data_IF_066752823107
#
_entry.id   IF_066752823107
#
_cell.length_a   1.000
_cell.length_b   1.000
_cell.length_c   1.000
_cell.angle_alpha   90.00
_cell.angle_beta   90.00
_cell.angle_gamma   90.00
#
_symmetry.space_group_name_H-M   'P 1'
#
loop_
_entity.id
_entity.type
_entity.pdbx_description
1 polymer ?
#
# COMPACT_ATOMS: atom_id res chain seq x y z
N UNK A 1 6.06 49.65 -14.98
CA UNK A 1 5.07 48.63 -16.08
C UNK A 1 4.91 47.08 -15.44
N UNK A 2 3.63 47.18 -14.93
CA UNK A 2 3.34 46.45 -14.43
C UNK A 2 3.33 44.74 -14.74
N UNK A 3 4.58 43.69 -14.05
CA UNK A 3 4.51 42.69 -14.63
C UNK A 3 3.80 41.59 -13.88
N UNK A 4 1.99 41.75 -13.29
CA UNK A 4 1.32 41.19 -12.86
C UNK A 4 0.04 40.62 -14.18
N UNK A 5 0.80 40.79 -15.45
CA UNK A 5 -0.43 40.35 -16.16
C UNK A 5 -0.42 38.88 -17.23
N UNK A 6 1.16 38.73 -17.49
CA UNK A 6 1.69 37.36 -18.38
C UNK A 6 1.25 35.76 -17.50
N UNK A 7 1.52 35.96 -16.15
CA UNK A 7 1.38 34.57 -15.36
C UNK A 7 -0.46 33.65 -15.48
N UNK A 8 -0.99 35.26 -14.94
CA UNK A 8 -2.31 34.89 -14.94
C UNK A 8 -3.12 35.06 -16.56
N UNK A 9 -2.69 34.55 -17.75
CA UNK A 9 -3.19 34.36 -18.97
C UNK A 9 -3.05 33.48 -20.04
N UNK A 10 -2.49 32.77 -18.74
CA UNK A 10 -2.11 31.37 -19.63
C UNK A 10 -3.20 30.83 -19.28
N UNK A 11 -4.31 29.82 -19.94
CA UNK A 11 -5.06 28.83 -19.65
C UNK A 11 -4.10 27.47 -20.16
N UNK A 12 -4.05 27.14 -18.95
CA UNK A 12 -3.39 25.91 -18.38
C UNK A 12 -3.70 24.83 -18.83
N UNK A 13 -3.17 23.77 -19.91
CA UNK A 13 -3.53 22.54 -20.02
C UNK A 13 -4.23 21.67 -18.80
N UNK A 14 -5.23 21.34 -18.93
CA UNK A 14 -6.01 20.44 -17.67
C UNK A 14 -6.08 19.44 -17.59
N UNK A 15 -4.95 18.66 -16.78
CA UNK A 15 -5.60 17.41 -16.38
C UNK A 15 -6.52 17.56 -15.22
N UNK A 16 -7.44 16.43 -15.49
CA UNK A 16 -8.88 16.79 -14.01
C UNK A 16 -7.85 16.12 -13.29
N UNK A 17 -8.00 16.43 -11.81
CA UNK A 17 -7.80 15.42 -10.54
C UNK A 17 -9.62 15.05 -10.22
N UNK A 18 -9.75 13.96 -9.76
CA UNK A 18 -11.41 13.46 -9.40
C UNK A 18 -12.23 14.28 -8.65
N UNK A 19 -11.48 15.46 -8.59
CA UNK A 19 -13.01 17.12 -8.13
C UNK A 19 -12.91 17.81 -9.34
N UNK A 20 -12.25 17.97 -10.30
CA UNK A 20 -12.51 18.16 -11.88
C UNK A 20 -11.82 20.15 -11.68
N UNK A 21 -10.99 19.78 -10.84
CA UNK A 21 -10.00 21.28 -10.71
C UNK A 21 -9.15 21.33 -11.87
N UNK A 22 -8.32 22.50 -13.01
CA UNK A 22 -7.50 22.46 -13.27
C UNK A 22 -6.49 22.95 -12.85
N UNK A 23 -5.10 21.91 -12.76
CA UNK A 23 -4.03 21.86 -12.04
C UNK A 23 -3.34 22.44 -13.08
N UNK A 24 -2.34 23.27 -12.85
CA UNK A 24 -1.85 23.91 -13.87
C UNK A 24 -0.08 23.48 -14.11
N UNK A 25 -0.25 22.51 -15.15
CA UNK A 25 0.72 21.90 -15.47
C UNK A 25 1.52 22.50 -16.64
N UNK A 26 2.89 22.67 -16.26
CA UNK A 26 3.65 23.29 -17.79
C UNK A 26 5.25 22.92 -17.96
N UNK A 27 6.07 23.34 -18.83
CA UNK A 27 7.44 22.97 -18.54
C UNK A 27 8.21 24.26 -18.39
N UNK A 28 9.39 24.16 -17.42
CA UNK A 28 9.97 25.19 -17.05
C UNK A 28 11.24 24.59 -17.50
N UNK A 29 12.30 26.26 -17.63
CA UNK A 29 13.79 25.98 -17.34
C UNK A 29 14.36 26.81 -16.48
N UNK A 30 15.54 26.83 -16.07
CA UNK A 30 16.17 28.24 -15.15
C UNK A 30 16.10 29.48 -15.80
N UNK A 31 16.21 30.59 -15.15
CA UNK A 31 15.71 31.60 -15.94
C UNK A 31 17.06 32.12 -16.21
N UNK A 32 18.11 31.75 -15.55
CA UNK A 32 20.04 31.97 -15.75
C UNK A 32 20.42 30.86 -16.74
N UNK A 33 19.35 30.09 -17.36
CA UNK A 33 19.87 29.27 -18.43
C UNK A 33 18.85 29.02 -20.13
N UNK A 34 17.92 30.25 -19.60
CA UNK A 34 17.02 30.34 -20.59
C UNK A 34 17.46 30.37 -22.17
N UNK A 35 18.32 31.02 -22.41
CA UNK A 35 19.13 31.15 -23.82
C UNK A 35 20.52 30.01 -23.80
N UNK A 36 20.58 29.12 -22.68
CA UNK A 36 22.02 28.30 -23.46
C UNK A 36 21.19 26.83 -23.64
N UNK A 37 22.36 26.37 -24.44
CA UNK A 37 21.96 25.04 -25.18
C UNK A 37 21.98 23.96 -24.30
N UNK A 38 21.36 23.18 -24.06
CA UNK A 38 21.36 22.10 -23.26
C UNK A 38 21.11 21.98 -21.91
N UNK A 39 20.00 22.82 -21.80
CA UNK A 39 19.66 24.04 -20.52
C UNK A 39 18.52 22.65 -20.19
N UNK A 40 18.71 22.45 -18.41
CA UNK A 40 17.50 21.38 -18.14
C UNK A 40 16.46 21.86 -18.43
N UNK A 41 14.88 21.03 -18.29
CA UNK A 41 13.97 21.50 -18.09
C UNK A 41 12.89 20.56 -16.82
N UNK A 42 12.36 21.35 -16.25
CA UNK A 42 11.10 20.28 -14.86
C UNK A 42 10.18 20.64 -15.91
N UNK A 43 9.04 19.81 -15.51
CA UNK A 43 7.84 19.62 -15.81
C UNK A 43 7.66 20.52 -13.89
N UNK A 44 6.47 21.54 -14.39
CA UNK A 44 5.82 22.61 -12.99
C UNK A 44 4.47 22.03 -13.39
N UNK A 45 4.30 21.42 -11.92
CA UNK A 45 3.24 21.34 -11.56
C UNK A 45 2.12 22.01 -10.54
N UNK A 46 1.70 23.21 -10.59
CA UNK A 46 1.12 24.12 -9.16
C UNK A 46 0.45 23.04 -8.25
N UNK A 47 0.60 23.05 -6.84
CA UNK A 47 0.16 22.56 -5.76
C UNK A 47 -0.61 23.91 -5.12
N UNK A 48 -1.59 22.75 -4.10
CA UNK A 48 -2.40 23.64 -3.08
C UNK A 48 -1.30 24.41 -2.63
N UNK A 49 -1.59 25.47 -1.42
CA UNK A 49 -1.30 26.41 -0.39
C UNK A 49 0.12 26.94 -1.00
N UNK A 50 0.12 27.46 -1.89
CA UNK A 50 1.35 28.44 -2.69
C UNK A 50 2.56 27.72 -3.47
N UNK A 51 3.02 26.80 -3.50
CA UNK A 51 4.11 26.21 -4.06
C UNK A 51 3.99 25.29 -5.40
N UNK A 52 5.14 25.15 -6.32
CA UNK A 52 5.23 24.76 -7.45
C UNK A 52 6.10 22.94 -7.00
N UNK A 53 5.77 22.34 -7.34
CA UNK A 53 6.49 20.88 -7.55
C UNK A 53 6.83 20.41 -8.72
N UNK A 54 8.76 20.66 -8.94
CA UNK A 54 8.93 20.24 -9.96
C UNK A 54 10.28 19.12 -9.77
N UNK A 55 9.66 18.50 -11.05
CA UNK A 55 10.36 17.04 -11.60
C UNK A 55 11.17 17.79 -12.83
N UNK A 56 12.30 17.12 -12.46
CA UNK A 56 13.30 16.73 -13.90
C UNK A 56 12.96 16.05 -14.81
N UNK A 57 13.29 16.55 -16.55
CA UNK A 57 12.48 15.65 -17.88
C UNK A 57 14.21 14.74 -17.93
N UNK A 58 13.83 13.81 -18.20
CA UNK A 58 15.08 12.88 -19.01
C UNK A 58 14.79 13.08 -20.36
N UNK A 59 15.84 12.62 -20.72
CA UNK A 59 16.26 12.49 -22.08
C UNK A 59 15.29 11.98 -23.10
N UNK A 60 14.05 11.23 -23.15
CA UNK A 60 12.80 10.94 -23.37
C UNK A 60 11.73 11.99 -22.96
N UNK A 61 12.08 13.47 -22.51
CA UNK A 61 11.07 13.80 -22.29
C UNK A 61 10.23 13.99 -21.78
N UNK A 62 10.06 12.93 -20.56
CA UNK A 62 9.05 12.71 -19.56
C UNK A 62 9.84 12.73 -18.28
N UNK A 63 8.82 13.43 -17.56
CA UNK A 63 9.26 13.88 -15.83
C UNK A 63 9.85 12.32 -14.90
N UNK A 64 10.62 12.31 -14.63
CA UNK A 64 11.90 11.22 -13.90
C UNK A 64 12.40 11.49 -12.78
N UNK A 65 12.16 10.53 -12.15
CA UNK A 65 12.92 11.12 -10.94
C UNK A 65 12.24 11.45 -9.84
N UNK A 66 12.95 12.26 -8.77
CA UNK A 66 12.28 13.12 -7.52
C UNK A 66 12.33 13.91 -7.58
N UNK A 67 11.06 14.79 -7.35
CA UNK A 67 10.47 16.10 -7.16
C UNK A 67 10.73 16.55 -6.00
N UNK A 68 11.17 18.16 -6.62
CA UNK A 68 11.41 19.32 -5.64
C UNK A 68 10.07 20.36 -5.26
N UNK A 69 9.84 20.76 -3.94
CA UNK A 69 8.94 21.80 -3.95
C UNK A 69 9.72 23.17 -3.81
N UNK A 70 9.05 24.29 -4.38
CA UNK A 70 9.49 25.51 -4.81
C UNK A 70 8.12 26.86 -4.36
N UNK A 71 8.58 27.43 -3.74
CA UNK A 71 7.84 28.82 -2.96
C UNK A 71 7.14 29.56 -4.70
N UNK A 72 6.25 30.12 -4.32
CA UNK A 72 5.51 31.09 -6.01
C UNK A 72 6.14 32.18 -6.06
N UNK A 73 6.86 32.67 -4.75
CA UNK A 73 7.93 33.53 -5.44
C UNK A 73 9.21 33.02 -6.01
N UNK A 74 9.77 32.46 -5.21
CA UNK A 74 11.09 31.45 -5.85
C UNK A 74 10.68 31.34 -7.68
N UNK A 75 9.90 30.63 -7.64
CA UNK A 75 9.54 30.15 -8.93
C UNK A 75 9.38 30.59 -10.38
N UNK A 76 8.80 32.58 -9.75
CA UNK A 76 8.66 33.77 -10.28
C UNK A 76 9.72 34.22 -10.64
N UNK A 77 10.14 34.25 -9.69
CA UNK A 77 12.12 34.84 -9.96
C UNK A 77 12.98 34.01 -10.15
N UNK A 78 13.02 32.55 -10.11
CA UNK A 78 13.83 31.97 -10.45
C UNK A 78 13.95 31.17 -11.83
N UNK A 79 12.33 31.03 -12.18
CA UNK A 79 11.93 29.94 -13.74
C UNK A 79 11.57 31.10 -14.96
N UNK A 80 11.38 30.40 -15.99
CA UNK A 80 10.89 30.77 -17.29
C UNK A 80 10.02 29.53 -17.88
N UNK A 81 8.73 30.01 -18.17
CA UNK A 81 8.09 29.23 -18.95
C UNK A 81 8.43 28.88 -20.46
N UNK A 82 8.25 27.77 -21.14
CA UNK A 82 8.55 26.13 -21.93
C UNK A 82 7.73 26.16 -22.78
N UNK A 83 6.83 27.12 -22.66
CA UNK A 83 5.37 27.12 -23.43
C UNK A 83 5.47 25.65 -24.70
N UNK A 84 6.36 26.40 -25.67
CA UNK A 84 6.60 25.78 -26.84
C UNK A 84 7.26 24.47 -26.85
N UNK A 85 8.20 24.14 -26.23
CA UNK A 85 8.66 23.00 -25.51
C UNK A 85 7.44 21.98 -24.91
N UNK A 86 6.90 22.24 -23.89
CA UNK A 86 5.86 21.72 -23.51
C UNK A 86 4.60 21.12 -24.39
N UNK A 87 4.35 22.11 -25.50
CA UNK A 87 3.19 21.44 -26.66
C UNK A 87 4.13 20.84 -27.70
N UNK A 88 5.10 20.88 -27.96
CA UNK A 88 5.77 19.81 -29.27
C UNK A 88 6.59 18.77 -28.82
N UNK A 89 7.44 18.95 -27.55
CA UNK A 89 7.90 18.04 -26.80
C UNK A 89 7.47 16.92 -26.21
N UNK A 90 7.28 17.35 -25.18
CA UNK A 90 7.07 16.83 -23.23
C UNK A 90 5.63 16.54 -23.49
N UNK A 91 4.65 16.93 -24.13
CA UNK A 91 2.97 16.66 -23.99
C UNK A 91 3.09 15.33 -24.82
N UNK A 92 3.52 15.37 -25.83
CA UNK A 92 3.77 14.17 -26.90
C UNK A 92 3.52 13.42 -26.48
N UNK A 93 4.99 13.38 -26.13
CA UNK A 93 6.11 12.18 -25.05
C UNK A 93 5.15 11.55 -24.08
N UNK A 94 4.83 12.40 -23.00
CA UNK A 94 3.67 12.24 -21.68
C UNK A 94 2.41 11.23 -22.24
N UNK A 95 2.08 11.65 -23.02
CA UNK A 95 0.71 11.11 -23.57
C UNK A 95 1.26 9.85 -24.47
N UNK A 96 2.73 9.82 -25.23
CA UNK A 96 2.93 8.42 -25.50
C UNK A 96 3.25 7.26 -24.76
N UNK A 97 3.78 7.86 -23.30
CA UNK A 97 4.54 7.04 -22.00
C UNK A 97 3.05 6.47 -21.50
N UNK A 98 1.99 7.21 -21.63
CA UNK A 98 0.74 6.99 -20.80
C UNK A 98 -0.12 5.86 -21.81
N UNK A 99 -0.40 6.11 -22.84
CA UNK A 99 -0.65 5.13 -23.65
C UNK A 99 -0.37 3.93 -23.78
N UNK A 100 1.03 3.81 -23.78
CA UNK A 100 1.81 2.58 -23.26
C UNK A 100 1.30 1.61 -22.04
N UNK A 101 1.60 2.40 -21.00
CA UNK A 101 0.85 2.18 -19.75
C UNK A 101 -0.46 1.88 -19.89
N UNK A 102 -1.12 2.44 -20.35
CA UNK A 102 -2.81 1.77 -20.59
C UNK A 102 -2.90 0.45 -21.53
N UNK A 103 -2.42 0.49 -22.18
CA UNK A 103 -2.22 -0.69 -23.55
C UNK A 103 -1.79 -2.12 -22.35
N UNK A 104 -0.51 -1.49 -21.61
CA UNK A 104 -0.06 -2.66 -20.51
C UNK A 104 -1.10 -3.23 -19.78
N UNK A 105 -1.82 -2.21 -19.32
CA UNK A 105 -2.94 -2.50 -17.77
C UNK A 105 -4.00 -3.34 -19.04
N UNK A 106 -4.57 -2.81 -20.48
CA UNK A 106 -5.57 -3.61 -20.74
C UNK A 106 -5.36 -4.96 -21.36
N UNK A 107 -3.39 -5.10 -21.59
CA UNK A 107 -3.15 -6.37 -22.53
C UNK A 107 -3.45 -7.50 -21.02
N UNK A 108 -2.85 -6.96 -19.86
CA UNK A 108 -2.80 -7.82 -18.26
C UNK A 108 -4.54 -8.12 -18.28
N UNK A 109 -5.15 -7.68 -18.31
CA UNK A 109 -6.49 -7.73 -17.69
C UNK A 109 -6.98 -8.23 -18.74
N UNK A 110 -6.76 -8.45 -20.04
CA UNK A 110 -7.36 -9.89 -21.11
C UNK A 110 -6.30 -11.26 -20.84
N UNK A 111 -5.42 -11.18 -19.81
CA UNK A 111 -4.38 -12.34 -20.16
C UNK A 111 -3.59 -11.81 -20.66
N UNK A 112 -3.26 -11.41 -21.93
CA UNK A 112 -2.19 -11.41 -22.85
C UNK A 112 -1.36 -10.81 -21.86
N UNK A 113 -0.39 -11.98 -21.09
CA UNK A 113 0.53 -11.52 -20.51
C UNK A 113 1.87 -11.05 -20.55
N UNK A 114 1.94 -11.87 -21.98
CA UNK A 114 3.24 -11.48 -22.45
C UNK A 114 3.71 -10.15 -23.53
N UNK A 115 2.09 -9.69 -23.62
CA UNK A 115 2.49 -8.78 -24.45
C UNK A 115 2.10 -7.21 -23.50
N UNK A 116 1.37 -7.72 -22.15
CA UNK A 116 1.40 -6.66 -20.94
C UNK A 116 2.70 -6.40 -20.57
N UNK A 117 3.80 -7.47 -20.37
CA UNK A 117 5.09 -7.22 -19.90
C UNK A 117 6.20 -6.86 -21.08
N UNK A 118 5.94 -6.61 -22.25
CA UNK A 118 6.79 -5.91 -23.61
C UNK A 118 5.91 -4.35 -23.36
N UNK A 119 5.20 -4.33 -23.10
CA UNK A 119 4.45 -3.10 -22.82
C UNK A 119 4.80 -1.82 -21.59
N UNK A 120 4.77 -2.73 -20.37
CA UNK A 120 5.77 -2.36 -19.16
C UNK A 120 7.06 -1.93 -19.60
N UNK A 121 8.33 -3.08 -20.05
CA UNK A 121 9.08 -3.25 -20.42
C UNK A 121 9.72 -2.01 -21.06
N UNK A 122 8.87 -1.54 -22.47
CA UNK A 122 9.28 -0.44 -23.28
C UNK A 122 8.90 0.70 -22.70
N UNK A 123 7.67 0.45 -21.24
CA UNK A 123 7.33 1.86 -20.77
C UNK A 123 8.56 2.24 -19.78
N UNK A 124 9.38 1.34 -19.39
CA UNK A 124 10.56 1.28 -18.18
C UNK A 124 11.59 1.56 -19.16
N UNK A 125 11.67 1.36 -20.74
CA UNK A 125 13.23 1.79 -21.12
C UNK A 125 12.99 3.32 -21.38
N UNK A 126 11.73 4.10 -21.45
CA UNK A 126 11.26 5.43 -21.48
C UNK A 126 11.68 6.20 -19.95
N UNK A 127 10.82 5.65 -18.62
CA UNK A 127 11.62 6.07 -17.68
C UNK A 127 11.70 4.76 -16.65
N UNK A 128 13.03 4.77 -16.13
CA UNK A 128 13.19 3.44 -15.20
C UNK A 128 12.60 3.48 -13.90
N UNK A 129 12.48 5.23 -13.76
CA UNK A 129 11.95 5.22 -12.34
C UNK A 129 10.26 4.91 -12.82
N UNK A 130 9.62 4.70 -13.00
CA UNK A 130 7.97 4.69 -13.56
C UNK A 130 7.58 3.67 -12.72
N UNK A 131 7.13 4.34 -11.54
CA UNK A 131 6.21 3.24 -10.45
C UNK A 131 5.42 2.72 -11.30
N UNK A 132 4.19 3.08 -11.77
CA UNK A 132 2.99 2.37 -12.91
C UNK A 132 3.93 1.29 -14.08
N UNK A 133 4.45 1.71 -14.49
CA UNK A 133 4.82 0.47 -15.24
C UNK A 133 6.04 -0.64 -14.47
N UNK A 134 6.52 -0.37 -13.42
CA UNK A 134 7.31 -1.63 -12.56
C UNK A 134 6.31 -2.20 -11.82
N UNK A 135 4.98 -1.27 -11.15
CA UNK A 135 3.69 -2.28 -10.37
C UNK A 135 2.88 -3.15 -11.94
N UNK A 136 2.66 -2.74 -12.99
CA UNK A 136 2.56 -3.27 -14.11
C UNK A 136 2.83 -4.72 -13.94
N UNK A 137 4.15 -4.62 -14.50
CA UNK A 137 5.08 -5.66 -14.60
C UNK A 137 4.98 -6.76 -13.30
N UNK A 138 5.17 -6.45 -12.22
CA UNK A 138 5.29 -7.10 -11.18
C UNK A 138 4.24 -7.77 -10.72
N UNK A 139 2.86 -7.11 -11.12
CA UNK A 139 1.12 -8.01 -11.07
C UNK A 139 1.57 -9.08 -12.47
N UNK A 140 1.86 -8.60 -13.52
CA UNK A 140 2.32 -9.25 -14.42
C UNK A 140 2.95 -10.38 -14.29
N UNK A 141 3.76 -10.51 -14.10
CA UNK A 141 4.86 -11.65 -13.08
C UNK A 141 4.04 -12.58 -12.48
N UNK A 142 2.99 -11.81 -11.20
CA UNK A 142 2.20 -12.82 -10.30
C UNK A 142 1.44 -13.70 -10.93
N UNK A 143 0.56 -12.97 -12.30
CA UNK A 143 -0.82 -13.89 -13.10
C UNK A 143 0.23 -14.94 -14.11
N UNK A 144 1.47 -14.50 -14.40
CA UNK A 144 2.44 -15.29 -14.61
C UNK A 144 2.94 -16.71 -13.73
N UNK A 145 2.90 -16.67 -12.96
CA UNK A 145 3.33 -17.34 -11.64
C UNK A 145 5.04 -17.10 -11.70
N UNK A 146 5.54 -16.02 -11.89
CA UNK A 146 7.06 -15.99 -11.74
C UNK A 146 6.97 -15.31 -10.57
N UNK A 147 7.10 -15.68 -9.45
CA UNK A 147 6.85 -14.99 -8.00
C UNK A 147 8.38 -14.48 -7.74
N UNK A 148 9.18 -15.11 -7.92
CA UNK A 148 10.57 -14.51 -7.43
C UNK A 148 10.91 -12.91 -8.71
N UNK A 149 10.73 -12.76 -9.67
CA UNK A 149 10.50 -11.47 -10.48
C UNK A 149 9.79 -10.78 -10.23
N UNK A 150 8.29 -11.39 -9.83
CA UNK A 150 7.77 -10.37 -9.19
C UNK A 150 8.54 -9.51 -7.91
N UNK A 151 8.92 -10.40 -7.17
CA UNK A 151 9.56 -10.19 -5.38
C UNK A 151 10.58 -9.08 -6.16
N UNK A 152 11.32 -9.12 -7.16
CA UNK A 152 12.63 -8.93 -7.75
C UNK A 152 11.57 -6.95 -7.82
N UNK A 153 11.06 -7.15 -8.61
CA UNK A 153 10.60 -5.64 -9.85
C UNK A 153 10.00 -5.07 -7.93
N UNK A 154 9.22 -5.83 -7.57
CA UNK A 154 8.34 -4.86 -5.91
C UNK A 154 9.54 -4.10 -5.02
N UNK A 155 10.79 -5.21 -4.92
CA UNK A 155 11.68 -4.69 -4.20
C UNK A 155 12.41 -3.57 -4.34
N UNK A 156 12.50 -3.39 -5.95
CA UNK A 156 12.70 -2.14 -6.86
C UNK A 156 11.93 -0.93 -6.44
N UNK A 157 10.63 -0.98 -6.13
CA UNK A 157 9.99 0.05 -5.83
C UNK A 157 9.88 0.53 -4.71
N UNK A 158 10.20 -0.24 -3.37
CA UNK A 158 10.08 -0.24 -2.31
C UNK A 158 11.61 0.56 -1.60
N UNK A 159 12.41 0.68 -2.68
CA UNK A 159 13.70 1.43 -2.74
C UNK A 159 13.75 2.75 -3.40
N UNK A 160 12.13 3.26 -4.15
CA UNK A 160 12.64 4.20 -5.25
C UNK A 160 11.75 5.12 -4.28
N UNK A 161 11.99 6.13 -4.21
CA UNK A 161 11.71 7.57 -3.27
C UNK A 161 10.41 8.09 -4.33
N UNK A 162 10.43 7.93 -5.43
CA UNK A 162 9.32 8.48 -6.13
C UNK A 162 7.88 7.12 -5.86
N UNK A 163 8.39 6.23 -5.52
CA UNK A 163 7.32 4.92 -4.93
C UNK A 163 6.25 5.71 -3.83
N UNK A 164 6.80 6.59 -3.19
CA UNK A 164 5.80 7.10 -1.86
C UNK A 164 5.76 8.25 -2.04
N UNK A 165 5.53 8.99 -3.65
CA UNK A 165 4.41 10.62 -3.45
C UNK A 165 3.29 10.34 -3.48
N UNK A 166 2.84 11.48 -2.79
CA UNK A 166 1.65 11.32 -2.37
C UNK A 166 0.32 10.65 -3.36
N UNK A 167 0.46 11.07 -5.05
CA UNK A 167 0.36 10.73 -6.26
C UNK A 167 -0.19 9.31 -6.91
N UNK A 168 1.02 8.55 -5.75
CA UNK A 168 0.82 7.00 -5.88
C UNK A 168 0.44 6.33 -4.75
N UNK A 169 -0.33 7.35 -4.13
CA UNK A 169 -0.89 6.57 -2.70
C UNK A 169 -1.84 5.44 -2.80
N UNK A 170 -2.96 5.90 -3.91
CA UNK A 170 -3.79 4.78 -4.03
C UNK A 170 -3.53 3.20 -4.45
N UNK A 171 -2.08 3.44 -5.05
CA UNK A 171 -1.41 2.26 -5.89
C UNK A 171 -1.02 1.05 -4.33
N UNK A 172 -0.63 2.01 -3.20
CA UNK A 172 0.00 0.93 -2.03
C UNK A 172 -1.16 -0.01 -1.42
N UNK A 173 -2.63 0.74 -1.57
CA UNK A 173 -3.58 -0.51 -1.51
C UNK A 173 -3.40 -1.33 -2.59
N UNK A 174 -3.29 -1.19 -3.42
CA UNK A 174 -3.48 -2.30 -4.67
C UNK A 174 -2.06 -3.27 -5.07
N UNK A 175 -0.94 -2.28 -4.33
CA UNK A 175 0.68 -3.37 -4.20
C UNK A 175 0.40 -4.60 -3.11
N UNK A 176 -0.06 -3.59 -1.92
CA UNK A 176 -0.48 -4.79 -0.73
C UNK A 176 -1.56 -5.54 -1.01
N UNK A 177 -2.68 -5.53 -1.71
CA UNK A 177 -3.86 -6.70 -1.91
C UNK A 177 -2.76 -7.59 -2.95
N UNK A 178 -2.19 -7.21 -4.26
CA UNK A 178 -1.44 -8.13 -4.85
C UNK A 178 -0.72 -8.90 -4.12
N UNK A 179 0.43 -8.33 -3.47
CA UNK A 179 1.60 -9.24 -2.49
C UNK A 179 0.82 -10.08 -1.73
N UNK A 180 0.02 -9.60 -0.54
CA UNK A 180 -1.07 -10.45 0.07
C UNK A 180 -1.58 -11.60 -0.71
N UNK A 181 -2.21 -11.77 -1.35
CA UNK A 181 -3.07 -12.58 -2.34
C UNK A 181 -1.92 -13.50 -2.95
N UNK A 182 -0.61 -13.29 -2.83
CA UNK A 182 0.64 -14.41 -3.62
C UNK A 182 1.50 -14.82 -2.38
N UNK A 183 1.02 -15.01 -1.00
CA UNK A 183 1.70 -15.24 0.36
C UNK A 183 2.57 -13.84 0.42
N UNK A 184 2.98 -13.00 0.15
CA UNK A 184 4.22 -12.00 0.48
C UNK A 184 4.02 -11.11 1.36
N UNK A 185 3.67 -11.92 2.71
CA UNK A 185 2.58 -11.37 3.49
C UNK A 185 3.45 -9.52 4.22
N UNK A 186 4.87 -9.88 4.46
CA UNK A 186 5.76 -9.27 5.39
C UNK A 186 6.00 -8.10 3.90
N UNK A 187 6.18 -7.92 2.65
CA UNK A 187 6.40 -7.34 1.86
C UNK A 187 5.01 -5.83 1.72
N UNK A 188 3.87 -6.91 1.58
CA UNK A 188 2.78 -6.67 1.85
C UNK A 188 2.30 -5.50 3.09
N UNK A 189 2.79 -5.97 4.06
CA UNK A 189 2.90 -5.10 5.41
C UNK A 189 3.48 -3.65 5.24
N UNK A 190 5.05 -3.77 4.63
CA UNK A 190 5.71 -2.88 4.62
C UNK A 190 4.96 -2.13 3.39
N UNK A 191 4.14 -2.00 2.32
CA UNK A 191 3.21 -1.23 1.90
C UNK A 191 2.57 -0.39 2.40
N UNK A 192 1.45 -1.63 3.41
CA UNK A 192 0.36 -0.61 3.86
C UNK A 192 1.04 -0.15 5.16
N UNK A 193 2.11 0.22 5.38
CA UNK A 193 2.61 0.73 6.68
C UNK A 193 3.11 1.68 5.82
N UNK A 194 3.44 1.59 4.81
CA UNK A 194 4.02 3.46 4.30
C UNK A 194 2.37 3.99 3.70
N UNK A 195 1.55 3.34 3.31
CA UNK A 195 0.09 3.50 3.52
C UNK A 195 -0.46 4.45 4.25
N UNK A 196 -0.53 3.71 5.57
CA UNK A 196 -0.59 4.60 7.20
C UNK A 196 0.21 6.34 7.24
N UNK A 197 1.60 6.18 7.42
CA UNK A 197 2.37 6.91 6.67
C UNK A 197 1.59 8.53 6.52
N UNK A 198 1.12 8.01 5.13
CA UNK A 198 0.57 9.33 4.25
C UNK A 198 -1.20 9.42 4.50
N UNK A 199 -1.50 8.28 4.96
CA UNK A 199 -3.02 8.45 5.64
C UNK A 199 -3.14 7.34 6.78
N UNK A 200 -3.14 7.97 8.05
CA UNK A 200 -3.39 7.70 9.49
C UNK A 200 -4.71 7.14 9.90
N UNK A 201 -6.05 7.33 8.81
CA UNK A 201 -7.63 7.76 9.13
C UNK A 201 -8.08 6.65 7.85
N UNK A 202 -7.37 6.12 7.28
CA UNK A 202 -8.16 5.75 5.84
C UNK A 202 -8.22 3.78 6.54
N UNK A 203 -9.37 3.76 6.76
CA UNK A 203 -9.77 2.12 7.24
C UNK A 203 -9.45 1.54 6.70
N UNK A 204 -9.30 1.36 4.99
CA UNK A 204 -9.54 -0.15 4.52
C UNK A 204 -7.54 -0.25 4.73
N UNK A 205 -6.58 0.73 4.75
CA UNK A 205 -5.13 -0.07 5.12
C UNK A 205 -5.36 -0.80 6.54
N UNK A 206 -6.43 -0.26 7.27
CA UNK A 206 -6.26 -1.17 9.07
C UNK A 206 -6.78 -2.43 8.57
N UNK A 207 -7.72 -2.34 7.83
CA UNK A 207 -8.47 -3.47 7.26
C UNK A 207 -7.77 -4.84 6.72
N UNK A 208 -7.30 -3.99 5.42
CA UNK A 208 -6.07 -4.58 4.40
C UNK A 208 -4.95 -5.27 5.43
N UNK A 209 -4.10 -4.89 6.32
CA UNK A 209 -3.18 -5.29 7.28
C UNK A 209 -3.93 -6.72 8.46
N UNK A 210 -4.90 -6.50 8.97
CA UNK A 210 -5.92 -7.06 9.45
C UNK A 210 -5.67 -8.83 8.57
N UNK A 211 -6.33 -8.44 7.80
CA UNK A 211 -6.50 -9.74 6.47
C UNK A 211 -4.92 -10.06 6.13
N UNK A 212 -3.88 -9.40 6.32
CA UNK A 212 -2.44 -9.54 5.46
C UNK A 212 -1.47 -10.49 7.19
N UNK A 213 -2.52 -10.28 8.64
CA UNK A 213 -1.91 -11.13 9.84
C UNK A 213 -2.48 -11.82 9.83
N UNK A 214 -4.14 -12.39 9.13
CA UNK A 214 -4.73 -13.50 9.49
C UNK A 214 -3.99 -14.33 8.48
N UNK A 215 -4.06 -14.10 7.13
CA UNK A 215 -3.45 -14.93 6.05
C UNK A 215 -2.03 -15.33 6.40
N UNK A 216 -1.37 -15.04 7.26
CA UNK A 216 0.07 -14.76 7.78
C UNK A 216 -0.02 -15.57 9.04
N UNK A 217 -0.82 -16.22 9.64
CA UNK A 217 -1.23 -16.56 10.65
C UNK A 217 -1.12 -15.87 12.22
N UNK A 218 -1.03 -14.72 11.80
CA UNK A 218 -0.76 -13.55 13.08
C UNK A 218 -1.70 -13.16 13.73
N UNK A 219 -2.55 -13.97 14.27
CA UNK A 219 -3.47 -13.50 15.13
C UNK A 219 -3.45 -12.43 15.81
N UNK A 220 -2.60 -12.09 17.49
CA UNK A 220 -2.28 -10.46 18.04
C UNK A 220 -2.71 -9.69 16.97
N UNK A 221 -1.73 -9.34 16.08
CA UNK A 221 -1.84 -8.45 15.12
C UNK A 221 -3.03 -8.44 14.23
N UNK A 222 -3.64 -9.43 14.23
CA UNK A 222 -4.95 -9.46 12.92
C UNK A 222 -6.24 -8.82 13.79
N UNK A 223 -6.11 -9.35 15.20
CA UNK A 223 -7.21 -8.39 16.30
C UNK A 223 -7.28 -7.46 16.58
N UNK A 224 -5.96 -6.58 16.73
CA UNK A 224 -5.44 -5.31 16.84
C UNK A 224 -5.62 -4.14 15.29
N UNK A 225 -5.36 -4.64 14.61
CA UNK A 225 -5.50 -3.95 13.26
C UNK A 225 -6.91 -3.53 12.92
N UNK A 226 -7.56 -5.17 13.19
CA UNK A 226 -8.90 -5.23 12.59
C UNK A 226 -9.91 -4.40 14.35
N UNK A 227 -9.56 -4.63 15.39
CA UNK A 227 -10.06 -3.15 16.56
C UNK A 227 -9.68 -2.22 15.62
N UNK A 228 -8.82 -1.20 15.06
CA UNK A 228 -8.22 -0.33 14.85
C UNK A 228 -9.07 0.00 13.88
N UNK A 229 -9.66 -0.34 12.51
CA UNK A 229 -10.18 -0.71 11.76
C UNK A 229 -11.92 -0.01 12.04
N UNK A 230 -12.13 -0.71 12.96
CA UNK A 230 -13.58 -0.78 13.50
C UNK A 230 -13.75 0.48 14.24
N UNK A 231 -12.76 0.86 15.23
CA UNK A 231 -12.29 2.01 15.68
C UNK A 231 -12.75 3.07 14.91
N UNK A 232 -11.98 3.01 14.33
CA UNK A 232 -12.11 4.64 12.76
C UNK A 232 -13.06 4.36 12.26
N UNK A 233 -13.94 3.49 11.86
CA UNK A 233 -14.98 3.47 11.05
C UNK A 233 -15.84 1.58 11.59
N UNK A 234 -16.88 2.19 12.57
CA UNK A 234 -18.04 1.41 12.68
C UNK A 234 -18.65 0.56 11.53
N UNK A 235 -18.89 1.47 10.64
CA UNK A 235 -19.89 1.27 9.52
C UNK A 235 -19.15 0.28 8.42
N UNK A 236 -17.87 0.12 8.76
CA UNK A 236 -17.64 -1.14 7.16
C UNK A 236 -18.20 -2.84 7.77
N UNK A 237 -18.83 -3.12 6.70
CA UNK A 237 -19.37 -4.30 6.85
C UNK A 237 -18.78 -5.00 6.58
N UNK A 238 -17.78 -5.35 5.96
CA UNK A 238 -16.45 -6.64 5.57
C UNK A 238 -15.91 -6.67 7.23
N UNK A 239 -15.48 -5.76 7.53
CA UNK A 239 -14.87 -5.45 8.76
C UNK A 239 -15.63 -6.37 10.00
N UNK A 240 -17.07 -5.43 10.33
CA UNK A 240 -18.27 -6.54 11.08
C UNK A 240 -18.36 -7.85 10.93
N UNK A 241 -18.00 -8.61 9.40
CA UNK A 241 -18.55 -9.75 9.04
C UNK A 241 -16.61 -10.63 9.71
N UNK A 242 -15.64 -9.89 9.03
CA UNK A 242 -14.88 -10.84 9.51
C UNK A 242 -14.76 -10.49 10.95
N UNK A 243 -14.94 -9.52 12.11
CA UNK A 243 -14.64 -9.84 13.37
C UNK A 243 -15.62 -11.16 14.00
N UNK A 244 -16.91 -11.37 13.59
CA UNK A 244 -18.26 -11.74 13.95
C UNK A 244 -17.31 -13.46 13.12
N UNK A 245 -16.94 -13.65 12.08
CA UNK A 245 -16.13 -14.94 11.75
C UNK A 245 -14.76 -15.28 12.72
N UNK A 246 -13.95 -14.38 13.14
CA UNK A 246 -12.68 -15.06 13.96
C UNK A 246 -12.91 -15.03 14.84
N UNK A 247 -14.26 -14.41 15.86
CA UNK A 247 -15.07 -14.69 17.12
C UNK A 247 -15.64 -15.97 17.16
N UNK A 248 -16.16 -16.63 15.95
CA UNK A 248 -16.76 -17.65 15.71
C UNK A 248 -15.54 -19.02 15.62
N UNK A 249 -14.64 -18.80 14.90
CA UNK A 249 -13.29 -19.21 14.67
C UNK A 249 -12.85 -19.64 16.23
N UNK A 250 -12.65 -18.53 17.39
CA UNK A 250 -11.59 -18.82 17.94
C UNK A 250 -12.89 -19.28 19.01
N UNK A 251 -14.01 -19.85 18.81
CA UNK A 251 -14.63 -20.60 19.52
C UNK A 251 -14.67 -22.28 19.13
N UNK A 252 -14.36 -22.20 18.12
CA UNK A 252 -14.77 -23.76 17.32
C UNK A 252 -13.30 -24.20 16.94
N UNK A 253 -12.67 -23.46 16.49
CA UNK A 253 -11.41 -24.03 16.40
C UNK A 253 -10.23 -24.48 16.96
N UNK A 254 -9.69 -25.50 17.67
CA UNK A 254 -9.43 -25.94 18.83
C UNK A 254 -7.47 -26.00 17.75
N UNK A 255 -7.54 -25.74 16.62
CA UNK A 255 -5.60 -25.64 16.20
C UNK A 255 -5.44 -23.86 16.59
N UNK A 256 -6.45 -23.19 16.48
CA UNK A 256 -6.62 -21.64 16.43
C UNK A 256 -6.04 -21.40 17.83
N UNK A 257 -7.28 -22.16 18.70
CA UNK A 257 -6.65 -21.87 20.30
C UNK A 257 -5.37 -22.21 20.38
N UNK A 258 -4.93 -22.96 19.94
CA UNK A 258 -3.66 -23.89 20.42
C UNK A 258 -2.69 -22.55 20.20
N UNK A 259 -2.70 -22.14 18.63
CA UNK A 259 -1.95 -21.47 18.35
C UNK A 259 -1.82 -20.37 19.16
N UNK A 260 -2.84 -20.20 19.78
CA UNK A 260 -2.99 -18.79 20.44
C UNK A 260 -2.44 -18.84 21.55
N UNK A 261 -2.19 -19.51 22.36
CA UNK A 261 -1.88 -20.48 23.56
C UNK A 261 -0.49 -20.64 23.78
N UNK A 262 0.12 -20.98 22.61
CA UNK A 262 1.46 -21.51 22.54
C UNK A 262 2.65 -20.32 22.03
N UNK A 263 2.19 -19.19 21.78
CA UNK A 263 3.00 -17.92 21.64
C UNK A 263 3.22 -17.87 23.04
N UNK A 264 4.62 -18.32 23.04
CA UNK A 264 5.47 -18.33 24.62
C UNK A 264 4.42 -18.03 26.22
N UNK A 265 4.22 -19.56 26.04
CA UNK A 265 3.50 -19.25 27.75
C UNK A 265 4.16 -18.72 29.14
N UNK A 266 3.31 -17.45 29.10
CA UNK A 266 3.06 -16.17 30.28
C UNK A 266 1.86 -16.39 30.39
N UNK A 267 1.14 -16.36 31.26
CA UNK A 267 -0.26 -16.00 31.75
C UNK A 267 -0.67 -14.61 30.99
N UNK A 268 0.31 -13.86 31.02
CA UNK A 268 0.25 -12.29 30.70
C UNK A 268 -0.40 -12.13 29.06
N UNK A 269 0.39 -12.65 28.47
CA UNK A 269 0.13 -12.56 26.47
C UNK A 269 -1.31 -13.56 26.78
N UNK A 270 -1.56 -14.79 27.25
CA UNK A 270 -3.08 -15.00 27.23
C UNK A 270 -4.32 -13.94 27.57
N UNK A 271 -3.89 -13.14 28.39
CA UNK A 271 -4.65 -12.27 29.05
C UNK A 271 -4.88 -11.19 28.13
N UNK A 272 -3.69 -10.35 27.05
CA UNK A 272 -3.39 -9.65 26.33
C UNK A 272 -4.44 -10.22 24.80
N UNK A 273 -4.26 -10.96 24.77
CA UNK A 273 -5.27 -11.69 23.28
C UNK A 273 -6.54 -11.59 23.63
N UNK A 274 -7.40 -12.19 25.09
CA UNK A 274 -8.57 -12.29 25.32
C UNK A 274 -8.88 -10.81 25.52
N UNK A 275 -8.18 -9.68 26.10
CA UNK A 275 -8.71 -8.18 26.07
C UNK A 275 -8.53 -7.70 24.65
N UNK A 276 -8.12 -8.14 23.59
CA UNK A 276 -7.81 -7.78 22.22
C UNK A 276 -9.24 -8.14 21.92
N UNK A 277 -9.38 -9.50 21.32
CA UNK A 277 -11.07 -10.08 21.30
C UNK A 277 -11.85 -9.09 21.65
N UNK A 278 -11.89 -9.04 22.64
CA UNK A 278 -12.96 -7.89 23.28
C UNK A 278 -12.70 -6.92 22.85
N UNK A 279 -12.14 -5.96 22.95
CA UNK A 279 -12.14 -4.94 22.12
C UNK A 279 -12.42 -4.49 20.93
N UNK A 280 -12.13 -5.88 20.15
CA UNK A 280 -12.68 -5.80 18.39
C UNK A 280 -13.57 -5.85 18.79
N UNK A 281 -14.51 -6.63 19.46
CA UNK A 281 -15.77 -6.51 19.16
C UNK A 281 -16.69 -5.68 20.05
N UNK A 282 -16.52 -5.26 20.58
CA UNK A 282 -16.54 -3.94 21.20
C UNK A 282 -16.74 -3.08 19.93
N UNK A 283 -16.00 -2.54 19.45
CA UNK A 283 -15.24 -1.86 18.26
C UNK A 283 -16.68 -2.27 16.89
N UNK A 284 -16.67 -3.22 16.83
CA UNK A 284 -17.54 -4.03 16.05
C UNK A 284 -18.81 -3.86 16.55
N UNK A 285 -19.20 -3.42 17.59
CA UNK A 285 -21.01 -2.90 18.49
C UNK A 285 -21.71 -3.72 18.63
N UNK A 286 -21.01 -5.06 19.36
CA UNK A 286 -21.24 -5.88 19.98
C UNK A 286 -21.46 -5.14 21.24
N UNK A 287 -22.75 -5.98 22.17
CA UNK A 287 -22.82 -5.07 23.13
C UNK A 287 -21.55 -6.00 23.90
N UNK A 288 -21.44 -5.25 25.53
CA UNK A 288 -20.45 -5.67 26.53
C UNK A 288 -20.71 -6.95 27.10
N UNK A 289 -21.81 -7.31 27.51
CA UNK A 289 -22.44 -8.32 28.10
C UNK A 289 -22.13 -9.75 27.18
N UNK A 290 -22.68 -9.66 26.18
CA UNK A 290 -22.24 -10.22 25.06
C UNK A 290 -21.05 -10.67 24.36
N UNK A 291 -20.21 -9.48 24.57
CA UNK A 291 -18.59 -9.79 24.00
C UNK A 291 -18.03 -10.31 25.93
N UNK A 292 -18.10 -9.90 26.74
CA UNK A 292 -18.15 -10.77 27.92
C UNK A 292 -17.90 -12.24 27.88
N UNK A 293 -19.26 -12.51 27.34
CA UNK A 293 -20.06 -14.02 27.23
C UNK A 293 -18.89 -14.62 26.54
N UNK A 294 -18.79 -14.49 25.12
CA UNK A 294 -18.10 -15.11 24.31
C UNK A 294 -16.58 -14.70 24.36
N UNK A 295 -15.93 -13.80 25.08
CA UNK A 295 -14.41 -13.98 26.03
C UNK A 295 -14.50 -14.98 26.45
N UNK A 296 -14.98 -15.21 27.77
CA UNK A 296 -15.42 -16.26 28.87
C UNK A 296 -15.55 -17.69 28.32
N UNK A 297 -16.34 -18.09 26.81
CA UNK A 297 -16.31 -19.26 26.26
C UNK A 297 -15.39 -19.58 25.89
N UNK A 298 -14.63 -18.52 24.96
CA UNK A 298 -13.33 -18.68 24.18
C UNK A 298 -11.85 -19.38 25.38
N UNK A 299 -12.20 -18.27 26.41
CA UNK A 299 -10.85 -18.21 27.62
C UNK A 299 -11.23 -19.78 28.07
N UNK A 300 -12.23 -20.28 28.76
CA UNK A 300 -12.67 -21.77 29.28
C UNK A 300 -12.23 -22.79 27.86
N UNK A 301 -13.03 -22.38 27.05
CA UNK A 301 -12.11 -23.92 25.89
C UNK A 301 -10.85 -23.60 25.65
N UNK A 302 -9.80 -22.94 25.95
CA UNK A 302 -8.67 -22.42 26.06
C UNK A 302 -8.40 -23.41 27.09
N UNK A 303 -8.58 -23.33 27.94
CA UNK A 303 -7.49 -24.04 29.64
C UNK A 303 -8.09 -25.59 29.55
N UNK A 304 -9.23 -26.46 29.50
CA UNK A 304 -9.72 -26.87 28.66
C UNK A 304 -8.31 -27.88 27.93
N UNK A 305 -8.25 -27.32 26.76
CA UNK A 305 -7.16 -27.84 25.63
C UNK A 305 -5.58 -27.82 26.49
N UNK A 306 -5.52 -27.01 27.62
CA UNK A 306 -4.08 -27.35 28.22
C UNK A 306 -4.17 -28.27 28.52
N UNK A 307 -5.25 -28.43 29.65
CA UNK A 307 -5.45 -29.45 30.74
C UNK A 307 -5.37 -30.56 29.73
N UNK A 308 -6.04 -30.84 28.98
CA UNK A 308 -5.58 -32.15 27.46
C UNK A 308 -4.13 -32.33 27.14
N UNK A 309 -3.66 -31.41 27.11
CA UNK A 309 -2.04 -31.60 26.36
C UNK A 309 -1.50 -31.65 27.60
N UNK A 310 -1.90 -31.23 28.92
CA UNK A 310 -0.77 -31.82 30.25
C UNK A 310 -1.16 -33.35 29.56
N UNK A 311 -2.06 -33.76 30.34
CA UNK A 311 -2.84 -35.13 31.07
C UNK A 311 -2.03 -36.42 29.34
N UNK A 312 -1.77 -35.65 27.81
CA UNK A 312 -1.14 -36.70 27.18
C UNK A 312 0.04 -36.55 27.22
N UNK A 313 0.63 -35.17 27.62
CA UNK A 313 2.25 -35.65 28.22
C UNK A 313 2.73 -35.84 29.56
N UNK A 314 1.70 -36.08 30.21
CA UNK A 314 1.67 -37.24 31.36
C UNK A 314 1.90 -38.76 31.50
N UNK A 315 1.21 -39.03 29.80
CA UNK A 315 0.87 -40.41 29.42
C UNK A 315 2.04 -40.76 28.87
N UNK A 316 2.55 -40.12 27.83
CA UNK A 316 3.35 -40.32 27.15
C UNK A 316 4.76 -40.38 27.84
N UNK A 317 4.73 -39.10 29.00
CA UNK A 317 6.13 -39.85 29.79
C UNK A 317 5.84 -40.88 30.85
N UNK A 318 4.59 -41.62 30.84
CA UNK A 318 4.20 -43.14 31.65
C UNK A 318 4.99 -44.01 30.91
N UNK A 319 4.58 -44.23 29.57
CA UNK A 319 5.36 -44.64 28.63
C UNK A 319 6.32 -45.07 27.99
N UNK A 320 6.95 -43.57 28.08
CA UNK A 320 8.60 -43.92 27.98
C UNK A 320 9.77 -44.46 29.31
N UNK A 321 9.16 -44.20 30.47
CA UNK A 321 9.44 -44.69 31.57
C UNK A 321 9.28 -46.15 31.38
N UNK A 322 8.39 -46.75 31.12
CA UNK A 322 8.15 -48.46 31.37
C UNK A 322 8.98 -49.05 29.94
N UNK A 323 9.78 -48.72 29.17
CA UNK A 323 10.67 -49.08 28.03
C UNK A 323 12.08 -49.46 28.79
N UNK A 324 12.04 -48.40 29.72
CA UNK A 324 13.80 -48.15 30.48
C UNK A 324 13.97 -49.34 31.66
N UNK A 325 12.87 -50.19 31.86
CA UNK A 325 12.82 -50.98 32.72
C UNK A 325 12.57 -52.44 32.49
N UNK A 326 13.18 -52.49 31.24
CA UNK A 326 13.65 -53.86 30.89
C UNK A 326 14.93 -54.76 29.95
#
# INVERSE_FOLDING_TARGET
>A
MNADTTFFNYKPSSGKDKNGERKLVTVVSLRSEADKKGKKYFLAQKLDGGFFELQELNEKKVPSGSSKNVTTDDFATEYTLELDYWHQEVRPSMDRLNRTLERGEVHREHGELYSAEMEYADALEVDEGNVRATFGLGQTYFEKGDVEKAQEVFSKVLQMKTAFAAKHKHMFNDFGISMRKNGLYREALQYYNRGIDLDSDDENLFFNIARTHYEAGDWENCFRYLTLCLEKNRGVEEARKFCNYLVKKSTSDDHMLKELSSADNTSSLRSDILNLLRKMQLAAGVDLDDAIEKTHEIRDRMIELEEEDMKIKEIEKNLYNLDDDF
#
